data_IF_112223000235
#
_entry.id   IF_112223000235
#
_cell.length_a   1.000
_cell.length_b   1.000
_cell.length_c   1.000
_cell.angle_alpha   90.00
_cell.angle_beta   90.00
_cell.angle_gamma   90.00
#
_symmetry.space_group_name_H-M   'P 1'
#
loop_
_entity.id
_entity.type
_entity.pdbx_description
1 polymer ?
#
# COMPACT_ATOMS: atom_id res chain seq x y z
N UNK A 1 4.60 3.56 11.39
CA UNK A 1 4.97 2.20 11.35
C UNK A 1 5.84 1.36 12.59
N UNK A 2 5.69 0.54 13.02
CA UNK A 2 6.37 0.18 14.47
C UNK A 2 6.80 -1.49 13.87
N UNK A 3 8.29 -1.98 14.18
CA UNK A 3 8.82 -3.14 13.69
C UNK A 3 8.55 -4.01 15.12
N UNK A 4 8.12 -5.13 15.19
CA UNK A 4 7.59 -6.02 16.42
C UNK A 4 8.35 -7.24 15.87
N UNK A 5 8.23 -8.28 16.90
CA UNK A 5 8.35 -9.90 16.65
C UNK A 5 7.10 -10.51 17.27
N UNK A 6 6.59 -11.90 15.93
CA UNK A 6 5.37 -11.60 16.57
C UNK A 6 5.93 -13.47 16.77
N UNK A 7 5.05 -13.79 17.61
CA UNK A 7 4.99 -15.43 18.39
C UNK A 7 4.09 -16.24 17.73
N UNK A 8 4.01 -16.92 16.88
CA UNK A 8 2.96 -17.89 16.60
C UNK A 8 3.14 -19.31 17.17
N UNK A 9 2.23 -19.34 18.26
CA UNK A 9 1.86 -20.47 18.51
C UNK A 9 0.69 -21.37 18.59
N UNK A 10 0.83 -22.59 18.16
CA UNK A 10 -0.53 -23.40 17.64
C UNK A 10 -1.28 -23.80 18.71
N UNK A 11 -2.26 -23.22 19.28
CA UNK A 11 -3.16 -23.85 20.05
C UNK A 11 -3.72 -25.14 20.83
N UNK A 12 -3.31 -25.92 19.30
CA UNK A 12 -3.23 -27.68 19.59
C UNK A 12 -1.77 -28.44 19.40
N UNK A 13 -0.72 -27.67 19.49
CA UNK A 13 0.35 -28.10 19.73
C UNK A 13 0.74 -28.98 18.57
N UNK A 14 0.49 -28.93 17.07
CA UNK A 14 0.53 -29.50 16.13
C UNK A 14 1.68 -29.45 15.30
N UNK A 15 2.00 -27.89 15.38
CA UNK A 15 3.00 -27.40 14.99
C UNK A 15 4.06 -26.42 15.74
N UNK A 16 5.37 -26.95 15.62
CA UNK A 16 6.44 -25.92 16.67
C UNK A 16 5.91 -24.64 16.61
N UNK A 17 6.54 -23.48 17.59
CA UNK A 17 6.29 -22.09 17.72
C UNK A 17 7.43 -21.72 16.74
N UNK A 18 6.38 -20.69 16.06
CA UNK A 18 7.51 -19.83 15.30
C UNK A 18 7.28 -18.56 15.30
N UNK A 19 8.76 -17.71 15.07
CA UNK A 19 8.83 -16.34 15.16
C UNK A 19 8.48 -15.86 13.99
N UNK A 20 8.46 -14.59 13.76
CA UNK A 20 8.35 -14.03 12.81
C UNK A 20 8.38 -12.30 12.93
N UNK A 21 9.81 -11.68 12.37
CA UNK A 21 9.25 -9.96 12.22
C UNK A 21 8.41 -9.48 11.38
N UNK A 22 7.49 -8.62 12.13
CA UNK A 22 6.47 -8.03 11.43
C UNK A 22 6.29 -6.28 11.44
N UNK A 23 5.21 -5.71 11.11
CA UNK A 23 4.93 -4.19 11.83
C UNK A 23 3.82 -4.09 11.60
N UNK A 24 3.34 -2.79 12.82
CA UNK A 24 2.12 -2.32 12.90
C UNK A 24 1.97 -1.17 11.82
N UNK A 25 0.74 -1.40 11.06
CA UNK A 25 0.74 -0.34 9.99
C UNK A 25 -0.13 0.66 11.00
N UNK A 26 0.25 2.09 11.04
CA UNK A 26 -1.22 2.83 11.24
C UNK A 26 -2.65 2.79 10.29
N UNK A 27 -3.39 2.31 11.79
CA UNK A 27 -4.98 2.36 10.91
C UNK A 27 -5.30 3.60 10.55
N UNK A 28 -5.71 3.89 9.08
CA UNK A 28 -6.55 4.32 8.79
C UNK A 28 -6.89 5.80 8.94
N UNK A 29 -7.81 5.72 10.11
CA UNK A 29 -8.83 6.58 10.50
C UNK A 29 -7.78 7.74 11.20
N UNK A 30 -6.51 6.85 11.92
CA UNK A 30 -5.71 7.65 12.71
C UNK A 30 -4.95 8.77 11.71
N UNK A 31 -4.20 8.06 10.96
CA UNK A 31 -3.90 8.53 9.55
C UNK A 31 -4.36 9.35 9.52
N UNK A 32 -5.46 9.90 9.06
CA UNK A 32 -6.43 10.46 8.27
C UNK A 32 -6.44 12.01 9.68
N UNK A 33 -6.79 11.10 11.03
CA UNK A 33 -6.80 12.40 11.96
C UNK A 33 -5.34 13.20 12.11
N UNK A 34 -4.35 12.57 11.85
CA UNK A 34 -2.56 12.99 11.73
C UNK A 34 -2.66 13.92 10.94
N UNK A 35 -3.55 13.82 9.88
CA UNK A 35 -3.28 14.26 8.26
C UNK A 35 -3.74 15.60 8.04
N UNK A 36 -5.10 15.63 9.16
CA UNK A 36 -6.03 16.68 9.15
C UNK A 36 -7.24 16.28 8.00
N UNK A 37 -7.64 15.19 7.52
CA UNK A 37 -7.67 14.91 5.87
C UNK A 37 -8.70 13.77 6.38
N UNK A 38 -9.95 13.63 5.75
CA UNK A 38 -10.56 12.05 5.49
C UNK A 38 -10.16 10.96 4.86
N UNK A 39 -10.23 9.57 4.78
CA UNK A 39 -10.54 8.41 4.00
C UNK A 39 -11.41 9.11 3.06
N UNK A 40 -10.96 9.02 1.38
CA UNK A 40 -11.90 9.16 0.58
C UNK A 40 -12.01 7.43 -0.16
N UNK A 41 -13.22 7.46 -0.19
CA UNK A 41 -13.50 5.83 -1.21
C UNK A 41 -14.40 6.55 -2.77
N UNK A 42 -13.68 7.51 -3.42
CA UNK A 42 -13.66 7.70 -4.59
C UNK A 42 -12.98 7.66 -5.68
N UNK A 43 -13.11 7.18 -7.20
CA UNK A 43 -11.95 6.78 -8.02
C UNK A 43 -12.19 8.43 -8.63
N UNK A 44 -10.80 8.54 -8.68
CA UNK A 44 -10.21 9.83 -9.22
C UNK A 44 -10.47 10.31 -10.77
N UNK A 45 -11.39 11.32 -10.94
CA UNK A 45 -11.84 11.52 -12.62
C UNK A 45 -10.88 11.75 -13.48
N UNK A 46 -8.98 11.94 -12.89
CA UNK A 46 -7.70 12.09 -13.51
C UNK A 46 -6.97 11.97 -12.39
N UNK A 47 -5.49 11.87 -12.74
CA UNK A 47 -4.08 11.47 -12.03
C UNK A 47 -4.02 13.11 -11.57
N UNK A 48 -4.36 13.98 -11.94
CA UNK A 48 -4.63 15.52 -11.38
C UNK A 48 -5.02 15.81 -10.33
N UNK A 49 -6.41 15.12 -10.06
CA UNK A 49 -6.84 15.07 -8.95
C UNK A 49 -6.11 14.64 -7.58
N UNK A 50 -5.24 13.90 -7.59
CA UNK A 50 -4.14 13.56 -6.77
C UNK A 50 -2.49 14.69 -6.56
N UNK A 51 -2.44 14.68 -5.73
CA UNK A 51 -1.05 16.30 -4.89
C UNK A 51 0.21 15.34 -6.30
N UNK A 52 0.34 16.49 -7.14
CA UNK A 52 1.48 15.71 -8.24
C UNK A 52 2.77 15.40 -7.63
N UNK A 53 3.47 16.33 -6.53
CA UNK A 53 4.81 16.04 -6.05
C UNK A 53 4.71 14.68 -5.27
N UNK A 54 3.40 14.42 -4.58
CA UNK A 54 3.22 13.23 -3.39
C UNK A 54 2.98 12.06 -4.83
N UNK A 55 2.14 12.11 -5.26
CA UNK A 55 2.54 10.95 -6.71
C UNK A 55 3.39 10.45 -7.43
N UNK A 56 4.64 11.44 -7.69
CA UNK A 56 6.27 11.35 -8.30
C UNK A 56 6.88 11.14 -7.09
N UNK A 57 6.92 11.48 -5.72
CA UNK A 57 7.21 10.86 -4.83
C UNK A 57 7.51 9.55 -4.82
N UNK A 58 5.93 8.72 -4.55
CA UNK A 58 5.44 7.55 -4.09
C UNK A 58 5.57 6.57 -5.73
N UNK A 59 5.21 7.40 -6.77
CA UNK A 59 6.26 6.42 -7.66
C UNK A 59 7.09 6.60 -8.01
N UNK A 60 8.32 6.87 -7.99
CA UNK A 60 9.67 7.11 -7.59
C UNK A 60 9.80 5.79 -6.84
N UNK A 61 9.64 6.28 -5.44
CA UNK A 61 10.19 5.05 -4.66
C UNK A 61 9.03 3.46 -4.85
N UNK A 62 8.10 3.02 -5.32
CA UNK A 62 7.20 1.79 -6.09
C UNK A 62 9.02 1.46 -7.10
N UNK A 63 8.81 2.42 -7.96
CA UNK A 63 9.61 1.92 -9.08
C UNK A 63 11.25 1.91 -8.46
N UNK A 64 11.58 2.22 -7.46
CA UNK A 64 12.90 1.78 -6.90
C UNK A 64 12.94 0.94 -5.94
N UNK A 65 11.71 0.11 -5.32
CA UNK A 65 11.94 -1.15 -4.80
C UNK A 65 11.34 -2.21 -5.96
N UNK A 66 11.12 -1.82 -7.00
CA UNK A 66 10.72 -2.49 -8.10
C UNK A 66 9.16 -3.23 -7.37
N UNK A 67 8.36 -2.02 -7.12
CA UNK A 67 6.95 -2.96 -6.73
C UNK A 67 5.86 -2.18 -8.57
N UNK A 68 5.82 -3.28 -8.47
CA UNK A 68 4.56 -3.11 -10.09
C UNK A 68 3.20 -2.98 -9.41
N UNK A 69 2.59 -3.65 -8.72
CA UNK A 69 1.70 -4.07 -7.85
C UNK A 69 0.99 -3.35 -7.76
N UNK A 70 0.40 -2.19 -7.93
CA UNK A 70 0.09 -0.84 -7.54
C UNK A 70 -0.68 -0.17 -8.77
N UNK A 71 -1.98 1.02 -8.17
CA UNK A 71 -2.60 2.12 -8.91
C UNK A 71 -3.00 2.98 -7.96
N UNK A 72 -2.65 4.02 -8.58
CA UNK A 72 -3.39 5.44 -7.72
C UNK A 72 -4.61 5.88 -7.79
N UNK A 73 -5.00 5.19 -9.49
CA UNK A 73 -6.17 5.28 -10.10
C UNK A 73 -7.23 4.28 -10.24
N UNK A 74 -6.76 3.01 -10.39
CA UNK A 74 -7.15 1.88 -10.41
C UNK A 74 -7.54 1.17 -9.63
N UNK A 75 -8.76 0.20 -9.17
CA UNK A 75 -9.21 -0.30 -8.23
C UNK A 75 -9.97 -1.64 -8.56
N UNK A 76 -11.01 -2.05 -7.87
CA UNK A 76 -11.80 -3.22 -8.17
C UNK A 76 -13.44 -2.56 -8.41
N UNK A 77 -14.69 -2.93 -8.74
CA UNK A 77 -15.53 -2.27 -9.44
C UNK A 77 -16.37 -1.51 -8.23
N UNK A 78 -15.93 -2.04 -6.88
CA UNK A 78 -16.34 -0.76 -6.28
C UNK A 78 -15.55 -0.44 -4.99
N UNK A 79 -14.29 -0.10 -5.30
CA UNK A 79 -13.55 0.52 -4.18
C UNK A 79 -12.49 1.14 -5.47
N UNK A 80 -11.91 2.46 -5.49
CA UNK A 80 -10.36 2.81 -5.64
C UNK A 80 -9.54 2.39 -4.25
N UNK A 81 -8.28 2.20 -4.84
CA UNK A 81 -7.46 2.06 -5.69
C UNK A 81 -6.83 0.78 -5.13
N UNK A 82 -5.62 0.44 -6.41
CA UNK A 82 -5.11 -1.06 -6.06
C UNK A 82 -3.87 -0.31 -5.69
N UNK A 83 -3.24 -1.16 -4.01
CA UNK A 83 -2.95 -1.06 -2.83
C UNK A 83 -2.42 0.19 -2.94
N UNK A 84 -2.96 1.46 -2.71
CA UNK A 84 -3.62 2.67 -2.17
C UNK A 84 -4.32 3.02 -1.56
N UNK A 85 -4.54 3.62 -0.55
CA UNK A 85 -5.35 4.37 0.40
C UNK A 85 -5.73 5.91 -0.22
N UNK A 86 -6.75 6.76 -0.32
CA UNK A 86 -7.06 8.00 -0.97
C UNK A 86 -7.43 8.69 0.40
N UNK A 87 -6.55 9.69 0.90
CA UNK A 87 -7.00 10.85 1.95
C UNK A 87 -7.05 12.07 1.19
N UNK A 88 -7.95 13.22 1.68
CA UNK A 88 -8.16 14.62 1.05
C UNK A 88 -9.33 14.95 2.31
N UNK A 89 -9.38 16.48 1.66
CA UNK A 89 -10.11 17.50 2.50
C UNK A 89 -11.22 18.15 1.12
N UNK A 90 -12.25 18.28 1.42
CA UNK A 90 -13.54 18.69 0.74
C UNK A 90 -13.18 19.17 -0.36
N UNK A 91 -12.36 20.24 -0.54
CA UNK A 91 -12.20 20.63 -1.94
C UNK A 91 -10.44 21.00 -2.33
N UNK A 92 -9.75 19.80 -1.45
CA UNK A 92 -8.35 19.68 -1.40
C UNK A 92 -7.71 18.68 -2.63
N UNK A 93 -6.71 18.30 -2.95
CA UNK A 93 -5.74 17.32 -4.02
C UNK A 93 -6.15 16.37 -2.62
N UNK A 94 -5.96 15.44 -3.39
CA UNK A 94 -5.84 13.78 -2.57
C UNK A 94 -4.64 13.16 -2.55
N UNK A 95 -4.19 13.08 -1.61
CA UNK A 95 -3.15 12.14 -1.16
C UNK A 95 -3.45 10.46 -1.49
N UNK A 96 -2.61 10.10 -2.43
CA UNK A 96 -2.36 8.59 -2.63
C UNK A 96 -1.22 7.72 -1.64
N UNK A 97 -1.55 7.19 -0.84
CA UNK A 97 -0.93 6.72 0.25
C UNK A 97 -0.45 5.08 0.08
N UNK A 98 0.36 4.64 -0.40
CA UNK A 98 0.31 3.32 -0.70
C UNK A 98 0.91 2.50 0.85
N UNK A 99 0.19 1.09 0.85
CA UNK A 99 -0.25 0.27 1.95
C UNK A 99 0.41 -0.77 1.90
N UNK A 100 0.50 -1.51 0.90
CA UNK A 100 1.04 -2.99 0.26
C UNK A 100 2.44 -2.95 -0.59
N UNK A 101 3.44 -3.61 -0.14
CA UNK A 101 4.36 -3.81 -0.52
C UNK A 101 5.24 -5.30 -1.06
N UNK A 102 4.12 -6.17 -0.58
CA UNK A 102 4.55 -7.86 -0.63
C UNK A 102 4.98 -8.06 -2.22
N UNK A 103 4.41 -7.62 -3.04
CA UNK A 103 5.01 -7.76 -4.47
C UNK A 103 6.05 -6.69 -4.38
N UNK A 104 6.93 -6.31 -3.93
CA UNK A 104 8.12 -5.45 -4.11
C UNK A 104 9.48 -6.49 -4.51
N UNK A 105 9.93 -6.42 -5.68
CA UNK A 105 11.36 -7.11 -5.87
C UNK A 105 12.36 -6.83 -4.62
N UNK A 106 12.25 -6.00 -3.74
CA UNK A 106 12.98 -5.50 -2.83
C UNK A 106 12.13 -6.55 -1.70
N UNK A 107 11.60 -7.27 -1.12
CA UNK A 107 11.17 -8.15 -0.19
C UNK A 107 11.47 -9.72 -0.89
N UNK A 108 11.30 -9.78 -2.82
CA UNK A 108 11.70 -10.84 -2.89
C UNK A 108 10.84 -11.73 -2.09
N UNK A 109 9.59 -11.75 -2.48
CA UNK A 109 8.64 -13.10 -1.93
C UNK A 109 7.98 -13.91 -2.90
N UNK A 110 8.10 -15.41 -2.20
CA UNK A 110 8.58 -15.87 -3.93
C UNK A 110 6.81 -16.23 -4.43
N UNK A 111 6.25 -15.38 -4.46
CA UNK A 111 4.92 -15.16 -5.21
C UNK A 111 5.28 -13.64 -6.02
N UNK A 112 5.67 -12.55 -6.05
CA UNK A 112 6.34 -11.89 -6.45
C UNK A 112 6.54 -11.79 -7.51
N UNK A 113 6.08 -11.80 -8.97
CA UNK A 113 6.70 -12.10 -10.43
C UNK A 113 6.42 -10.93 -10.68
N UNK A 114 7.39 -10.14 -11.83
CA UNK A 114 7.07 -9.21 -12.61
C UNK A 114 5.88 -9.70 -13.55
N UNK A 115 5.05 -8.42 -13.67
CA UNK A 115 3.74 -8.77 -14.32
C UNK A 115 4.23 -8.79 -15.67
N UNK A 116 3.68 -9.84 -16.56
CA UNK A 116 4.61 -10.23 -18.04
C UNK A 116 3.98 -8.85 -18.66
N UNK A 117 2.91 -7.82 -18.70
CA UNK A 117 2.56 -7.00 -19.65
C UNK A 117 3.71 -6.27 -19.54
N UNK A 118 5.13 -5.72 -18.63
CA UNK A 118 5.52 -4.97 -18.57
C UNK A 118 6.95 -4.95 -19.56
N UNK A 119 6.56 -6.16 -20.06
CA UNK A 119 7.70 -6.68 -21.34
C UNK A 119 9.53 -6.62 -20.73
N UNK A 120 9.44 -7.03 -19.52
CA UNK A 120 10.52 -7.02 -18.53
C UNK A 120 11.51 -9.03 -18.82
N UNK A 121 11.98 -8.92 -19.37
CA UNK A 121 12.89 -10.04 -19.73
C UNK A 121 13.50 -10.29 -18.30
#
# INVERSE_FOLDING_TARGET
>A
MRLIDVTYVDSEARRPRMVRSAYLIEHENRLAARLGMQRMNIFPDAVGAIQADHLNLTSIFQYLIGNTDFSPILGSQSECCHNYSLFGTQDGPLLAIPYDFDMSGFVNTPYAMPDDGLGID
#
